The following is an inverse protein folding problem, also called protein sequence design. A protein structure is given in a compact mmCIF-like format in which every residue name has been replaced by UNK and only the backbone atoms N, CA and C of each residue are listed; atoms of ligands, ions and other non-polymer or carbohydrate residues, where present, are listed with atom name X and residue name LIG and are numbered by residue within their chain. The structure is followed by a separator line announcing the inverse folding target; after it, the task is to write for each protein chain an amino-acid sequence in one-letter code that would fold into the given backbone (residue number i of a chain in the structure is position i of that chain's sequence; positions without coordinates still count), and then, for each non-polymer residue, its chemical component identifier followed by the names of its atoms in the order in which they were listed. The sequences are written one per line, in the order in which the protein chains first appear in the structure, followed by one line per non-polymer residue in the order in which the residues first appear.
data_IF_623332555750
#
_entry.id   IF_623332555750
#
_cell.length_a   1.000
_cell.length_b   1.000
_cell.length_c   1.000
_cell.angle_alpha   90.00
_cell.angle_beta   90.00
_cell.angle_gamma   90.00
#
_symmetry.space_group_name_H-M   'P 1'
#
loop_
_entity.id
_entity.type
_entity.pdbx_description
1 polymer ?
#
# COMPACT_ATOMS: atom_id res chain seq x y z
N UNK A 1 42.57 -1.43 -4.11
CA UNK A 1 42.33 0.09 -4.28
C UNK A 1 41.15 -0.69 -5.38
N UNK A 2 40.17 -0.97 -5.26
CA UNK A 2 38.85 -0.68 -5.85
C UNK A 2 37.95 -0.02 -5.24
N UNK A 3 37.56 1.01 -6.02
CA UNK A 3 36.28 2.50 -5.91
C UNK A 3 35.48 1.69 -6.42
N UNK A 4 34.44 0.90 -5.64
CA UNK A 4 32.67 1.08 -6.05
C UNK A 4 32.25 2.33 -6.00
N UNK A 5 32.07 2.85 -7.29
CA UNK A 5 31.38 4.05 -7.56
C UNK A 5 29.61 3.22 -7.96
N UNK A 6 28.43 3.19 -7.45
CA UNK A 6 26.95 3.16 -7.72
C UNK A 6 26.43 4.28 -7.69
N UNK A 7 26.40 5.38 -8.42
CA UNK A 7 25.93 6.00 -8.74
C UNK A 7 26.06 6.08 -10.42
N UNK A 8 25.36 5.21 -11.37
CA UNK A 8 25.10 5.63 -12.71
C UNK A 8 24.80 6.67 -13.28
N UNK A 9 25.54 7.89 -13.21
CA UNK A 9 25.40 8.58 -14.76
C UNK A 9 26.09 8.27 -15.83
N UNK A 10 25.49 8.13 -16.79
CA UNK A 10 25.72 7.59 -18.54
C UNK A 10 25.87 9.28 -19.02
N UNK A 11 27.03 9.59 -18.96
CA UNK A 11 27.65 10.82 -20.29
C UNK A 11 28.38 9.67 -21.12
N UNK A 12 27.09 10.57 -22.37
CA UNK A 12 26.96 10.41 -23.74
C UNK A 12 28.41 10.85 -24.68
N UNK A 13 29.12 9.98 -24.84
CA UNK A 13 30.36 10.15 -26.31
C UNK A 13 31.09 8.63 -26.21
N UNK A 14 30.31 8.42 -27.45
CA UNK A 14 31.83 8.48 -28.53
C UNK A 14 31.45 8.04 -30.15
N UNK A 15 31.77 8.27 -30.93
CA UNK A 15 32.40 8.31 -32.24
C UNK A 15 32.17 6.97 -32.66
N UNK A 16 31.31 6.01 -34.02
CA UNK A 16 32.22 5.00 -34.42
C UNK A 16 31.00 3.86 -34.98
N UNK A 17 31.20 4.20 -36.32
CA UNK A 17 30.46 3.50 -37.06
C UNK A 17 29.04 2.52 -37.63
N UNK A 18 28.12 3.15 -38.23
CA UNK A 18 26.72 2.84 -37.88
C UNK A 18 26.97 1.04 -38.63
N UNK A 19 25.94 0.23 -38.14
CA UNK A 19 25.59 -0.94 -38.89
C UNK A 19 24.15 -0.93 -38.07
N UNK A 20 22.81 -0.96 -39.04
CA UNK A 20 21.17 -0.54 -38.80
C UNK A 20 20.60 -1.62 -37.99
N UNK A 21 20.49 -1.35 -36.45
CA UNK A 21 19.04 -1.86 -36.30
C UNK A 21 18.68 -1.78 -35.18
N UNK A 22 18.15 -0.62 -35.01
CA UNK A 22 17.78 0.31 -33.45
C UNK A 22 16.55 -0.23 -32.77
N UNK A 23 16.69 -1.00 -32.30
CA UNK A 23 16.09 -1.15 -30.96
C UNK A 23 16.24 -0.50 -29.93
N UNK A 24 15.25 0.65 -29.18
CA UNK A 24 15.54 1.57 -27.77
C UNK A 24 15.98 0.29 -26.61
N UNK A 25 16.94 0.79 -26.67
CA UNK A 25 17.08 0.30 -24.96
C UNK A 25 16.67 0.19 -23.83
N UNK A 26 15.16 0.59 -23.50
CA UNK A 26 13.65 0.27 -22.98
C UNK A 26 12.99 -0.15 -22.86
N UNK A 27 12.60 -1.39 -24.27
CA UNK A 27 11.92 -2.34 -24.42
C UNK A 27 12.82 -3.83 -24.71
N UNK A 28 12.18 -4.57 -24.03
CA UNK A 28 12.54 -6.23 -24.38
C UNK A 28 12.08 -6.99 -24.45
N UNK A 29 11.82 -7.89 -25.06
CA UNK A 29 10.30 -9.12 -25.61
C UNK A 29 11.25 -10.14 -25.15
N UNK A 30 10.31 -11.50 -24.04
CA UNK A 30 10.71 -12.39 -23.89
C UNK A 30 9.47 -13.39 -24.83
N UNK A 31 10.37 -14.26 -25.63
CA UNK A 31 9.37 -15.21 -25.96
C UNK A 31 9.50 -16.96 -25.42
N UNK A 32 8.16 -17.58 -25.18
CA UNK A 32 8.51 -18.71 -25.06
C UNK A 32 9.54 -19.35 -26.19
N UNK A 33 10.25 -20.43 -25.66
CA UNK A 33 11.36 -21.56 -25.97
C UNK A 33 9.86 -22.95 -26.80
N UNK A 34 8.34 -22.71 -26.13
CA UNK A 34 8.16 -23.86 -26.59
C UNK A 34 6.91 -23.73 -27.53
N UNK A 35 7.22 -22.95 -28.56
CA UNK A 35 6.20 -22.68 -29.49
C UNK A 35 5.48 -21.19 -29.69
N UNK A 36 4.13 -21.03 -30.09
CA UNK A 36 3.41 -19.82 -30.17
C UNK A 36 2.73 -19.79 -29.08
N UNK A 37 3.20 -18.36 -27.87
CA UNK A 37 3.03 -18.16 -26.72
C UNK A 37 0.94 -18.26 -26.45
N UNK A 38 0.58 -18.32 -25.40
CA UNK A 38 -0.75 -18.51 -24.83
C UNK A 38 -1.37 -17.13 -25.14
N UNK A 39 -0.54 -15.77 -24.32
CA UNK A 39 -0.96 -14.48 -24.60
C UNK A 39 0.30 -13.77 -24.47
N UNK A 40 0.47 -12.45 -24.58
CA UNK A 40 1.50 -11.61 -24.14
C UNK A 40 0.73 -10.64 -23.05
N UNK A 41 1.74 -10.60 -21.74
CA UNK A 41 1.68 -9.63 -20.69
C UNK A 41 2.91 -8.12 -21.23
N UNK A 42 2.34 -6.76 -21.14
CA UNK A 42 3.00 -6.12 -21.33
C UNK A 42 3.42 -5.34 -19.90
N UNK A 43 4.50 -5.22 -19.38
CA UNK A 43 4.86 -4.80 -17.82
C UNK A 43 5.87 -3.31 -17.99
N UNK A 44 5.43 -2.59 -17.43
CA UNK A 44 6.27 -1.08 -16.43
C UNK A 44 7.12 -1.82 -15.74
N UNK A 45 8.51 -2.22 -16.14
CA UNK A 45 9.18 -2.31 -14.70
C UNK A 45 10.15 -1.48 -14.45
N UNK A 46 10.69 -0.88 -13.47
CA UNK A 46 11.76 -0.47 -12.97
C UNK A 46 13.09 -0.60 -14.15
N UNK A 47 13.82 0.21 -14.43
CA UNK A 47 15.18 0.33 -15.02
C UNK A 47 15.97 -1.16 -14.01
N UNK A 48 16.16 -0.99 -12.77
CA UNK A 48 17.05 -2.46 -12.21
C UNK A 48 16.47 -3.80 -12.19
N UNK A 49 15.28 -3.66 -13.06
CA UNK A 49 14.36 -5.19 -13.00
C UNK A 49 15.43 -5.83 -14.26
N UNK A 50 16.19 -5.41 -14.75
CA UNK A 50 16.83 -5.39 -16.52
C UNK A 50 17.88 -6.47 -15.65
N UNK A 51 18.35 -6.56 -14.64
CA UNK A 51 19.20 -7.87 -14.03
C UNK A 51 18.60 -9.28 -13.94
N UNK A 52 17.24 -9.16 -13.61
CA UNK A 52 16.91 -10.33 -13.89
C UNK A 52 16.18 -11.07 -15.15
N UNK A 53 16.56 -10.38 -15.83
CA UNK A 53 16.02 -11.00 -17.24
C UNK A 53 16.35 -12.70 -17.56
N UNK A 54 17.24 -13.13 -16.92
CA UNK A 54 17.24 -14.73 -16.95
C UNK A 54 15.65 -15.14 -16.61
N UNK A 55 15.94 -14.72 -14.68
CA UNK A 55 14.70 -15.21 -14.43
C UNK A 55 13.21 -14.90 -15.21
N UNK A 56 12.99 -13.86 -15.74
CA UNK A 56 11.83 -13.38 -16.81
C UNK A 56 11.90 -14.44 -17.38
N UNK A 57 12.69 -15.01 -18.14
CA UNK A 57 12.92 -15.43 -19.72
C UNK A 57 12.46 -16.91 -19.06
N UNK A 58 13.16 -17.74 -17.71
CA UNK A 58 12.73 -19.17 -17.44
C UNK A 58 11.25 -18.55 -16.97
N UNK A 59 10.77 -17.82 -16.78
CA UNK A 59 9.04 -17.62 -16.32
C UNK A 59 8.09 -17.61 -17.27
N UNK A 60 8.94 -16.86 -18.90
CA UNK A 60 7.84 -17.31 -19.87
C UNK A 60 8.12 -18.91 -20.78
N UNK A 61 8.86 -19.28 -20.32
CA UNK A 61 9.08 -21.07 -20.58
C UNK A 61 7.88 -21.05 -20.48
N UNK A 62 8.15 -21.15 -18.67
CA UNK A 62 7.86 -22.20 -17.91
C UNK A 62 5.83 -21.99 -17.53
N UNK A 63 5.63 -20.70 -17.86
CA UNK A 63 4.09 -20.52 -17.82
C UNK A 63 3.55 -20.78 -19.68
N UNK A 64 4.64 -20.28 -20.75
CA UNK A 64 4.16 -20.09 -22.36
C UNK A 64 3.39 -18.58 -22.57
N UNK A 65 3.54 -17.86 -22.04
CA UNK A 65 3.53 -16.58 -22.26
C UNK A 65 4.71 -15.70 -22.45
N UNK A 66 4.31 -14.93 -23.61
CA UNK A 66 5.20 -13.93 -23.53
C UNK A 66 5.18 -12.87 -23.08
N UNK A 67 6.25 -11.66 -22.59
CA UNK A 67 6.09 -10.80 -22.04
C UNK A 67 6.89 -9.82 -22.44
N UNK A 68 6.78 -8.26 -22.96
CA UNK A 68 7.56 -7.38 -23.07
C UNK A 68 7.39 -6.43 -22.01
N UNK A 69 8.47 -6.11 -21.57
CA UNK A 69 9.09 -5.31 -20.41
C UNK A 69 9.12 -4.34 -21.08
N UNK A 70 8.60 -2.89 -20.68
CA UNK A 70 8.89 -1.52 -20.60
C UNK A 70 9.85 -0.91 -19.61
N UNK A 71 10.79 -0.83 -19.94
CA UNK A 71 12.15 -0.36 -18.41
C UNK A 71 11.67 1.29 -18.48
N UNK A 72 12.02 1.86 -17.29
CA UNK A 72 11.20 3.05 -17.03
C UNK A 72 11.75 3.36 -15.37
N UNK A 73 11.69 4.89 -15.10
CA UNK A 73 12.34 5.23 -14.07
C UNK A 73 11.59 4.75 -12.76
N UNK A 74 11.62 5.31 -11.91
CA UNK A 74 9.88 4.72 -11.12
C UNK A 74 9.20 6.08 -10.89
N UNK A 75 9.52 7.31 -11.21
CA UNK A 75 8.88 8.35 -11.63
C UNK A 75 7.91 8.51 -12.91
N UNK A 76 8.54 7.90 -13.78
CA UNK A 76 7.78 7.94 -15.14
C UNK A 76 6.59 6.48 -14.99
N UNK A 77 6.83 5.34 -14.03
CA UNK A 77 5.79 4.25 -13.90
C UNK A 77 4.68 5.27 -12.99
N UNK A 78 5.09 5.90 -12.05
CA UNK A 78 4.29 6.56 -11.15
C UNK A 78 3.89 7.45 -12.21
N UNK A 79 3.86 8.11 -12.93
CA UNK A 79 2.79 9.06 -13.70
C UNK A 79 2.40 8.17 -14.60
N UNK A 80 3.14 7.04 -15.26
CA UNK A 80 2.03 6.03 -16.08
C UNK A 80 0.93 5.47 -15.44
N UNK A 81 0.93 5.62 -14.14
CA UNK A 81 0.10 4.75 -12.93
C UNK A 81 -1.30 6.12 -12.81
N UNK A 82 -0.44 7.35 -12.52
CA UNK A 82 -1.44 8.61 -12.57
C UNK A 82 -2.47 8.79 -13.71
N UNK A 83 -1.94 8.84 -14.99
CA UNK A 83 -2.59 8.38 -16.17
C UNK A 83 -3.39 7.19 -16.49
N UNK A 84 -3.89 6.28 -15.56
CA UNK A 84 -4.46 5.04 -15.43
C UNK A 84 -4.05 3.94 -16.11
N UNK A 85 -2.42 3.79 -16.39
CA UNK A 85 -1.63 2.55 -16.57
C UNK A 85 -2.17 2.46 -17.76
N UNK A 86 -2.43 2.96 -18.53
CA UNK A 86 -3.01 2.64 -20.26
C UNK A 86 -1.59 1.92 -20.71
N UNK A 87 -1.78 1.03 -21.52
CA UNK A 87 -1.23 -0.23 -21.90
C UNK A 87 0.13 -0.94 -21.25
N UNK A 88 -0.18 -1.20 -20.27
CA UNK A 88 0.44 -2.26 -19.25
C UNK A 88 -0.27 -2.95 -18.33
N UNK A 89 -0.14 -4.13 -18.26
CA UNK A 89 -0.96 -5.18 -17.73
C UNK A 89 -0.97 -5.74 -16.07
N UNK A 90 0.67 -4.67 -15.95
CA UNK A 90 1.63 -4.60 -14.79
C UNK A 90 2.53 -3.73 -14.87
N UNK A 91 2.72 -3.20 -13.48
CA UNK A 91 4.15 -2.57 -13.28
C UNK A 91 4.60 -3.39 -12.31
N UNK A 92 5.88 -3.30 -12.10
CA UNK A 92 7.19 -3.56 -11.47
C UNK A 92 8.32 -2.62 -10.33
N UNK A 93 7.71 -1.59 -10.00
CA UNK A 93 8.63 -0.57 -9.27
C UNK A 93 9.68 -1.20 -8.34
N UNK A 94 10.84 -0.72 -8.17
CA UNK A 94 11.93 -0.55 -7.16
C UNK A 94 10.95 -1.01 -5.75
N UNK A 95 10.20 -0.29 -5.41
CA UNK A 95 9.20 -0.06 -4.47
C UNK A 95 7.29 0.63 -4.67
N UNK A 96 7.03 -0.79 -3.62
CA UNK A 96 5.37 -0.17 -3.52
C UNK A 96 5.44 0.82 -3.32
N UNK A 97 5.99 1.80 -2.42
CA UNK A 97 5.87 3.35 -2.73
C UNK A 97 5.35 4.01 -3.41
N UNK A 98 5.57 3.68 -4.65
CA UNK A 98 5.37 4.63 -6.37
C UNK A 98 4.35 3.62 -6.83
N UNK A 99 3.50 2.75 -6.40
CA UNK A 99 2.32 2.51 -6.49
C UNK A 99 1.21 3.57 -5.74
N UNK A 100 1.48 3.66 -4.73
CA UNK A 100 0.52 4.38 -3.28
C UNK A 100 0.47 5.58 -3.88
N UNK A 101 2.12 6.72 -4.50
CA UNK A 101 1.82 7.46 -4.91
C UNK A 101 0.94 7.48 -6.33
N UNK A 102 1.60 6.95 -7.00
CA UNK A 102 1.37 7.05 -8.55
C UNK A 102 -0.66 6.43 -8.96
N UNK A 103 -1.21 5.34 -7.89
CA UNK A 103 -2.39 4.94 -8.39
C UNK A 103 -3.52 5.35 -8.07
N UNK A 104 -3.59 6.87 -8.41
CA UNK A 104 -4.88 7.65 -8.36
C UNK A 104 -5.96 7.22 -8.48
N UNK A 105 -6.09 6.71 -9.12
CA UNK A 105 -7.38 6.10 -9.93
C UNK A 105 -7.74 4.40 -9.47
N UNK A 106 -7.14 3.88 -8.51
CA UNK A 106 -6.98 2.62 -8.13
C UNK A 106 -6.98 2.00 -9.48
N UNK A 107 -6.32 1.41 -10.30
CA UNK A 107 -6.24 0.84 -11.25
C UNK A 107 -5.72 -0.54 -10.74
N UNK A 108 -4.92 -0.60 -9.88
CA UNK A 108 -3.95 -1.86 -9.03
C UNK A 108 -4.66 -2.97 -8.45
N UNK A 109 -5.43 -3.75 -8.97
CA UNK A 109 -5.82 -4.74 -7.91
C UNK A 109 -5.18 -5.79 -7.25
N UNK A 110 -4.12 -6.43 -7.69
CA UNK A 110 -3.16 -7.16 -7.62
C UNK A 110 -1.70 -6.61 -7.18
N UNK A 111 -1.08 -7.35 -5.64
CA UNK A 111 0.08 -6.19 -5.88
C UNK A 111 0.61 -7.35 -4.51
N UNK A 112 1.61 -8.13 -5.26
CA UNK A 112 2.27 -9.00 -4.69
C UNK A 112 4.24 -8.64 -4.12
N UNK A 113 4.84 -8.56 -3.67
CA UNK A 113 6.35 -9.17 -3.16
C UNK A 113 6.92 -9.83 -4.09
N UNK A 114 8.03 -9.69 -4.98
CA UNK A 114 8.06 -10.50 -6.28
C UNK A 114 9.70 -10.84 -5.86
N UNK A 115 10.47 -10.14 -5.10
CA UNK A 115 11.78 -9.99 -4.97
C UNK A 115 11.85 -9.29 -3.47
N UNK A 116 12.71 -9.88 -3.18
CA UNK A 116 13.56 -9.15 -1.76
C UNK A 116 14.99 -9.03 -2.13
N UNK A 117 15.73 -7.67 -1.65
CA UNK A 117 16.95 -7.31 -2.18
C UNK A 117 17.85 -7.29 -0.71
N UNK A 118 18.01 -8.78 -0.38
CA UNK A 118 18.90 -8.25 1.11
C UNK A 118 19.91 -7.52 1.07
N UNK A 119 20.17 -6.45 2.24
CA UNK A 119 21.29 -6.01 2.35
C UNK A 119 21.99 -6.59 3.41
N UNK A 120 23.37 -6.48 2.86
CA UNK A 120 24.77 -7.51 3.20
C UNK A 120 25.48 -6.47 3.50
N UNK A 121 25.82 -6.42 5.03
CA UNK A 121 26.63 -5.68 5.48
C UNK A 121 28.12 -6.46 5.21
N UNK A 122 28.56 -5.52 4.44
CA UNK A 122 30.23 -5.26 4.50
C UNK A 122 30.74 -5.26 5.66
N UNK A 123 32.22 -5.65 5.90
CA UNK A 123 33.02 -5.41 6.37
C UNK A 123 34.27 -6.40 6.16
N UNK A 124 35.30 -5.04 6.59
CA UNK A 124 36.55 -5.29 6.14
C UNK A 124 37.24 -6.07 7.10
N UNK A 125 37.84 -7.57 6.04
CA UNK A 125 38.44 -8.48 7.35
C UNK A 125 39.45 -8.37 8.48
N UNK A 126 39.94 -7.46 8.58
CA UNK A 126 40.73 -6.92 9.52
C UNK A 126 39.94 -6.12 10.53
N UNK A 127 38.78 -5.34 10.26
CA UNK A 127 38.16 -4.97 10.98
C UNK A 127 36.99 -6.51 12.17
N UNK A 128 36.66 -7.07 11.24
CA UNK A 128 36.03 -8.16 11.76
C UNK A 128 36.45 -8.63 12.52
N UNK A 129 38.08 -9.53 11.98
CA UNK A 129 39.19 -10.06 13.11
C UNK A 129 38.88 -9.23 14.41
N UNK A 130 39.32 -8.03 14.16
CA UNK A 130 39.47 -7.19 15.34
C UNK A 130 38.16 -7.06 16.29
N UNK A 131 36.85 -7.06 15.97
CA UNK A 131 35.93 -7.19 16.75
C UNK A 131 35.20 -8.96 17.09
N UNK A 132 36.09 -9.53 16.78
CA UNK A 132 36.16 -11.21 17.24
C UNK A 132 34.79 -11.84 16.16
N UNK A 133 34.28 -11.34 15.46
CA UNK A 133 32.88 -11.39 14.15
C UNK A 133 34.19 -12.60 13.00
N UNK A 134 34.67 -13.12 13.33
CA UNK A 134 35.72 -13.71 11.96
C UNK A 134 37.23 -13.61 12.65
N UNK A 135 37.49 -15.28 12.40
CA UNK A 135 39.10 -15.22 12.74
C UNK A 135 39.91 -15.00 11.53
N UNK A 136 41.22 -15.85 11.77
CA UNK A 136 42.04 -14.48 10.49
C UNK A 136 42.27 -15.35 9.63
N UNK A 137 41.61 -16.42 9.36
CA UNK A 137 41.12 -17.20 7.75
C UNK A 137 40.45 -16.05 7.06
N UNK A 138 39.26 -15.39 7.77
CA UNK A 138 37.91 -15.01 7.37
C UNK A 138 36.89 -15.40 7.26
N UNK A 139 37.18 -16.48 8.25
CA UNK A 139 35.60 -17.06 8.84
C UNK A 139 34.59 -16.91 9.48
N UNK A 140 33.43 -16.03 9.33
CA UNK A 140 32.73 -15.34 9.97
C UNK A 140 32.03 -16.19 10.66
N UNK A 141 31.65 -15.81 12.01
CA UNK A 141 30.43 -16.42 12.92
C UNK A 141 29.18 -15.21 12.84
N UNK A 142 28.32 -15.84 12.99
CA UNK A 142 26.75 -15.07 13.16
C UNK A 142 26.99 -14.01 13.75
N UNK A 143 26.63 -12.56 13.44
CA UNK A 143 26.93 -11.80 13.83
C UNK A 143 25.28 -11.14 13.77
N UNK A 144 25.17 -11.10 14.93
CA UNK A 144 23.51 -10.25 15.16
C UNK A 144 23.30 -8.84 14.81
N UNK A 145 22.04 -7.77 14.24
CA UNK A 145 22.16 -5.98 14.29
C UNK A 145 22.17 -6.26 15.68
N UNK A 146 21.93 -6.74 16.94
CA UNK A 146 22.58 -5.91 18.03
C UNK A 146 23.69 -5.84 18.50
N UNK A 147 24.29 -6.86 18.20
CA UNK A 147 26.03 -6.97 18.23
C UNK A 147 26.53 -5.95 17.08
N UNK A 148 25.97 -5.31 15.79
CA UNK A 148 26.52 -4.31 14.77
C UNK A 148 26.21 -3.31 15.85
N UNK A 149 25.06 -3.00 16.26
CA UNK A 149 24.58 -1.74 17.12
C UNK A 149 25.29 -1.73 18.28
N UNK A 150 25.72 -2.52 19.22
CA UNK A 150 27.11 -2.30 20.10
C UNK A 150 27.78 -1.94 19.74
N UNK A 151 28.87 -2.51 19.00
CA UNK A 151 30.37 -2.39 18.41
C UNK A 151 30.45 -0.78 17.78
N UNK A 152 28.93 -0.19 16.97
CA UNK A 152 29.10 1.02 16.55
C UNK A 152 28.66 2.16 17.98
N UNK A 153 27.73 1.57 18.66
CA UNK A 153 27.34 2.44 19.91
C UNK A 153 28.86 2.49 20.70
N UNK A 154 29.75 1.72 20.80
CA UNK A 154 31.10 1.60 21.89
C UNK A 154 32.10 2.14 20.97
N UNK A 155 31.99 2.77 19.54
CA UNK A 155 32.97 3.39 18.87
C UNK A 155 33.86 2.32 17.94
N UNK A 156 33.89 1.13 18.47
CA UNK A 156 34.51 0.22 17.87
C UNK A 156 34.24 0.08 16.61
N UNK A 157 33.27 0.57 16.05
CA UNK A 157 32.91 0.35 14.40
C UNK A 157 32.25 1.82 13.92
N UNK A 158 32.69 2.22 12.77
CA UNK A 158 32.13 3.41 12.37
C UNK A 158 31.69 2.80 10.47
N UNK A 159 30.41 3.09 10.17
CA UNK A 159 29.81 2.72 8.56
C UNK A 159 28.84 3.69 8.14
N UNK A 160 29.58 3.70 6.74
CA UNK A 160 28.37 5.02 6.20
C UNK A 160 26.84 3.84 6.17
N UNK A 161 25.63 4.50 6.78
CA UNK A 161 24.33 4.21 6.08
C UNK A 161 23.64 5.39 5.74
N UNK A 162 22.90 5.84 5.35
CA UNK A 162 22.23 7.00 5.17
C UNK A 162 21.27 6.63 6.93
N UNK A 163 21.86 7.82 7.63
CA UNK A 163 21.58 6.98 8.94
C UNK A 163 20.52 6.82 9.77
N UNK A 164 20.09 5.37 10.20
CA UNK A 164 18.56 5.47 10.39
C UNK A 164 18.00 6.39 11.18
N UNK A 165 18.43 7.26 12.26
CA UNK A 165 18.02 7.87 12.64
C UNK A 165 17.14 8.96 11.33
N UNK A 166 17.94 9.61 10.20
CA UNK A 166 17.56 10.17 8.92
C UNK A 166 16.51 9.52 8.61
N UNK A 167 16.62 8.38 8.06
CA UNK A 167 15.57 7.60 7.15
C UNK A 167 14.60 7.39 8.17
N UNK A 168 14.42 7.35 9.39
CA UNK A 168 13.04 7.27 10.52
C UNK A 168 12.74 8.82 10.90
N UNK A 169 13.55 9.67 10.95
CA UNK A 169 13.27 11.24 10.43
C UNK A 169 12.44 11.55 9.25
N UNK A 170 12.76 10.89 8.01
CA UNK A 170 12.00 11.06 6.71
C UNK A 170 11.21 10.43 6.51
N UNK A 171 10.67 9.34 6.72
CA UNK A 171 9.78 8.47 7.12
C UNK A 171 8.47 9.41 7.86
N UNK A 172 9.00 9.52 8.89
CA UNK A 172 7.97 10.62 9.91
C UNK A 172 7.43 11.46 9.36
N UNK A 173 8.90 12.79 8.64
CA UNK A 173 8.59 13.68 7.99
C UNK A 173 7.50 13.26 6.87
N UNK A 174 7.68 12.46 6.16
CA UNK A 174 6.82 11.91 4.64
C UNK A 174 5.59 12.00 5.60
N UNK A 175 5.35 11.09 6.84
CA UNK A 175 3.84 10.43 6.91
C UNK A 175 3.66 11.89 7.78
N UNK A 176 3.71 12.72 8.31
CA UNK A 176 2.86 14.06 8.92
C UNK A 176 2.99 15.18 8.61
N UNK A 177 4.12 15.37 7.11
CA UNK A 177 3.93 16.51 6.93
C UNK A 177 3.80 16.42 5.17
N UNK A 178 4.44 15.59 4.73
CA UNK A 178 4.56 15.53 3.06
C UNK A 178 3.81 15.03 2.58
N UNK A 179 3.29 13.64 2.73
CA UNK A 179 2.06 12.83 2.30
C UNK A 179 0.79 14.31 2.04
N UNK A 180 0.21 13.42 1.30
CA UNK A 180 -1.58 14.61 0.82
C UNK A 180 -2.16 14.33 2.82
N UNK A 181 -3.11 14.95 2.83
CA UNK A 181 -3.80 14.56 4.27
C UNK A 181 -4.68 13.81 3.56
N UNK A 182 -5.32 13.08 4.69
CA UNK A 182 -6.31 12.14 4.77
C UNK A 182 -7.63 12.28 4.98
N UNK A 183 -8.42 12.08 4.41
CA UNK A 183 -9.98 12.03 4.66
C UNK A 183 -10.80 10.85 4.64
N UNK A 184 -10.64 10.33 6.07
CA UNK A 184 -11.22 8.72 5.97
C UNK A 184 -12.34 8.90 6.23
N UNK A 185 -13.58 8.55 6.08
CA UNK A 185 -14.87 7.75 6.47
C UNK A 185 -15.32 6.33 6.89
N UNK A 186 -15.36 6.29 8.35
CA UNK A 186 -15.54 4.98 8.92
C UNK A 186 -17.09 4.69 9.19
N UNK A 187 -17.78 3.64 8.27
CA UNK A 187 -18.83 3.31 8.21
C UNK A 187 -18.79 1.79 8.76
N UNK A 188 -19.54 2.04 9.87
CA UNK A 188 -19.04 0.93 10.77
C UNK A 188 -20.77 0.54 11.24
N UNK A 189 -20.52 -1.12 11.07
CA UNK A 189 -21.87 -1.72 11.21
C UNK A 189 -21.73 -2.06 12.46
N UNK A 190 -23.01 -1.68 13.30
CA UNK A 190 -23.67 -1.78 14.62
C UNK A 190 -24.93 -2.57 14.96
N UNK A 191 -25.15 -3.70 13.56
CA UNK A 191 -26.66 -4.06 13.48
C UNK A 191 -26.52 -5.21 14.56
N UNK A 192 -27.48 -5.82 14.79
CA UNK A 192 -27.71 -7.19 15.77
C UNK A 192 -26.71 -8.63 15.60
N UNK A 193 -26.73 -8.22 14.06
CA UNK A 193 -25.97 -9.63 13.70
C UNK A 193 -24.23 -9.36 14.34
N UNK A 194 -23.90 -8.20 14.29
CA UNK A 194 -22.16 -7.81 14.50
C UNK A 194 -22.44 -7.97 16.31
N UNK A 195 -23.24 -8.17 17.17
CA UNK A 195 -23.45 -8.63 18.95
C UNK A 195 -22.19 -9.56 18.71
N UNK A 196 -21.35 -9.21 19.92
CA UNK A 196 -20.04 -10.00 20.49
C UNK A 196 -18.82 -9.61 19.84
N UNK A 197 -18.48 -10.79 19.01
CA UNK A 197 -17.36 -11.03 17.89
C UNK A 197 -17.17 -9.91 16.91
N UNK A 198 -18.25 -9.71 16.47
CA UNK A 198 -18.36 -8.55 15.76
C UNK A 198 -17.90 -6.95 15.71
N UNK A 199 -18.67 -6.63 16.68
CA UNK A 199 -18.66 -5.06 17.69
C UNK A 199 -16.76 -4.91 17.90
N UNK A 200 -16.72 -6.04 18.76
CA UNK A 200 -15.10 -6.51 19.27
C UNK A 200 -14.21 -6.62 18.53
N UNK A 201 -14.57 -7.25 17.14
CA UNK A 201 -13.40 -6.87 15.80
C UNK A 201 -13.25 -5.76 15.51
N UNK A 202 -14.86 -5.13 15.16
CA UNK A 202 -14.43 -3.56 15.08
C UNK A 202 -13.98 -2.42 15.46
N UNK A 203 -14.24 -2.32 17.00
CA UNK A 203 -13.63 -1.48 18.36
C UNK A 203 -11.89 -2.06 17.83
N UNK A 204 -11.91 -3.27 17.83
CA UNK A 204 -10.25 -3.52 17.70
C UNK A 204 -9.61 -2.82 16.64
N UNK A 205 -10.75 -3.07 15.21
CA UNK A 205 -9.84 -2.43 14.39
C UNK A 205 -9.96 -1.07 14.43
N UNK A 206 -10.65 -0.37 15.10
CA UNK A 206 -10.87 1.15 15.05
C UNK A 206 -9.64 1.74 15.92
N UNK A 207 -9.14 0.96 17.06
CA UNK A 207 -8.37 1.17 17.99
C UNK A 207 -6.61 0.85 17.16
N UNK A 208 -6.53 -0.51 16.13
CA UNK A 208 -5.22 -0.34 15.57
C UNK A 208 -4.95 0.33 14.28
N UNK A 209 -6.43 1.33 13.70
CA UNK A 209 -5.98 2.59 13.19
C UNK A 209 -6.01 4.12 13.77
N UNK A 210 -6.37 4.14 14.49
CA UNK A 210 -6.76 5.56 14.94
C UNK A 210 -5.82 5.53 16.53
N UNK A 211 -5.88 4.50 17.42
CA UNK A 211 -5.44 4.40 18.48
C UNK A 211 -3.68 5.26 18.76
N UNK A 212 -3.45 6.12 19.05
CA UNK A 212 -1.47 6.81 18.93
C UNK A 212 -0.73 5.96 19.38
N UNK A 213 -1.05 4.71 20.63
CA UNK A 213 -0.06 3.84 21.02
C UNK A 213 -0.28 3.00 19.80
N UNK A 214 -1.45 2.46 18.91
CA UNK A 214 -1.58 1.14 18.50
C UNK A 214 -0.55 1.84 17.17
N UNK A 215 -1.42 2.83 16.51
CA UNK A 215 -1.15 2.83 14.74
C UNK A 215 0.28 3.32 14.88
N UNK A 216 1.02 3.86 15.34
CA UNK A 216 2.74 4.20 15.57
C UNK A 216 3.08 3.18 15.66
N UNK A 217 3.07 1.98 16.00
CA UNK A 217 4.16 1.03 15.43
C UNK A 217 4.47 0.43 13.93
N UNK A 218 3.07 0.31 13.60
CA UNK A 218 3.19 0.16 11.96
C UNK A 218 3.29 1.34 11.39
N UNK A 219 3.68 2.46 12.05
CA UNK A 219 3.63 3.77 10.90
C UNK A 219 2.29 4.08 10.19
N UNK A 220 1.24 3.91 10.71
CA UNK A 220 -0.36 4.40 10.36
C UNK A 220 -0.65 5.46 11.01
N UNK A 221 -0.14 6.12 12.14
CA UNK A 221 -1.13 7.32 12.65
C UNK A 221 -1.70 8.07 12.28
N UNK A 222 -2.87 8.86 12.82
CA UNK A 222 -3.32 9.92 11.57
C UNK A 222 -2.29 11.54 12.42
N UNK A 223 -2.29 11.94 10.85
CA UNK A 223 -1.61 13.14 11.08
C UNK A 223 -2.19 14.57 11.29
N UNK A 224 -1.76 15.46 11.50
CA UNK A 224 -2.22 16.72 11.75
C UNK A 224 -3.36 17.12 10.82
N UNK A 225 -3.06 17.33 9.50
CA UNK A 225 -3.88 17.55 8.41
C UNK A 225 -4.85 16.14 7.99
N UNK A 226 -5.24 15.37 9.08
CA UNK A 226 -6.10 14.13 8.75
C UNK A 226 -7.17 14.63 9.07
N UNK A 227 -8.36 13.70 8.17
CA UNK A 227 -9.83 14.04 8.83
C UNK A 227 -10.36 12.24 8.89
N UNK A 228 -11.00 12.15 10.17
CA UNK A 228 -11.31 10.81 10.32
C UNK A 228 -12.93 11.36 10.54
N UNK A 229 -13.59 10.09 10.08
CA UNK A 229 -15.09 10.81 10.58
C UNK A 229 -16.04 9.28 10.63
N UNK A 230 -16.77 9.02 12.09
CA UNK A 230 -17.43 7.85 12.21
C UNK A 230 -18.52 7.74 12.16
N UNK A 231 -19.13 7.36 11.30
CA UNK A 231 -21.40 7.09 10.93
C UNK A 231 -21.08 4.95 11.65
N UNK A 232 -21.66 5.32 12.58
CA UNK A 232 -22.21 3.85 13.05
C UNK A 232 -23.37 3.67 12.36
N UNK A 233 -23.90 2.68 11.99
CA UNK A 233 -25.18 2.44 11.42
C UNK A 233 -25.80 1.00 11.91
N UNK A 234 -26.81 1.46 11.44
CA UNK A 234 -27.82 -0.45 11.62
C UNK A 234 -28.77 0.05 10.49
N UNK A 235 -29.82 0.21 10.65
CA UNK A 235 -31.09 0.60 10.28
C UNK A 235 -31.40 1.59 9.05
N UNK A 236 -30.27 2.61 10.08
CA UNK A 236 -30.42 4.15 9.61
C UNK A 236 -29.24 4.15 9.95
N UNK A 237 -28.86 5.58 9.19
CA UNK A 237 -26.80 5.87 9.52
C UNK A 237 -27.31 6.96 11.23
N UNK A 238 -26.18 6.50 12.08
CA UNK A 238 -26.11 7.51 13.15
C UNK A 238 -25.73 8.81 12.67
N UNK A 239 -25.80 10.15 13.77
CA UNK A 239 -25.02 10.89 13.33
C UNK A 239 -23.52 10.69 13.23
N UNK A 240 -22.71 11.52 12.58
CA UNK A 240 -21.46 11.71 12.10
C UNK A 240 -20.48 12.00 13.41
N UNK A 241 -19.69 11.41 13.78
CA UNK A 241 -18.75 12.28 14.80
C UNK A 241 -17.58 12.25 13.98
N UNK A 242 -16.95 13.65 13.40
CA UNK A 242 -15.89 13.80 13.40
C UNK A 242 -14.36 14.41 14.00
N UNK A 243 -13.71 13.92 13.73
CA UNK A 243 -11.92 14.02 14.38
C UNK A 243 -11.22 14.41 13.19
N UNK A 244 -10.45 15.63 13.68
CA UNK A 244 -9.14 16.49 12.37
C UNK A 244 -8.04 16.22 13.43
N UNK A 245 -6.96 16.06 12.67
CA UNK A 245 -5.47 16.00 12.97
C UNK A 245 -5.51 14.96 13.95
N UNK A 246 -4.88 15.12 15.02
CA UNK A 246 -4.19 13.81 15.56
C UNK A 246 -4.87 13.11 16.70
N UNK A 247 -6.13 13.96 17.10
CA UNK A 247 -6.89 13.69 18.27
C UNK A 247 -8.27 12.89 18.02
N UNK A 248 -8.07 11.26 18.20
CA UNK A 248 -9.25 10.22 18.16
C UNK A 248 -10.50 9.71 18.59
N UNK A 249 -9.99 10.37 19.89
CA UNK A 249 -10.66 9.94 21.19
C UNK A 249 -11.65 9.47 21.22
N UNK A 250 -12.55 10.60 20.49
CA UNK A 250 -13.74 10.58 20.65
C UNK A 250 -14.90 9.60 20.02
N UNK A 251 -13.64 9.49 18.71
CA UNK A 251 -14.60 8.64 17.95
C UNK A 251 -14.17 7.06 18.00
N UNK A 252 -13.29 6.68 18.95
CA UNK A 252 -12.73 5.61 19.61
C UNK A 252 -14.00 5.39 20.62
N UNK A 253 -14.10 6.70 21.71
CA UNK A 253 -14.92 6.84 22.91
C UNK A 253 -16.46 6.19 21.84
N UNK A 254 -17.04 6.85 20.73
CA UNK A 254 -18.08 6.57 20.27
C UNK A 254 -18.25 5.16 19.76
N UNK A 255 -17.21 4.53 19.27
CA UNK A 255 -17.09 3.45 18.48
C UNK A 255 -17.58 2.20 19.52
N UNK A 256 -16.92 2.36 21.05
CA UNK A 256 -16.46 1.58 21.68
C UNK A 256 -18.20 1.51 22.76
N UNK A 257 -18.80 3.07 22.92
CA UNK A 257 -20.14 2.97 23.56
C UNK A 257 -21.16 2.29 22.87
N UNK A 258 -21.23 2.73 21.27
CA UNK A 258 -22.56 2.15 20.79
C UNK A 258 -22.74 0.83 20.66
N UNK A 259 -23.82 0.22 21.05
CA UNK A 259 -24.52 -1.26 21.35
C UNK A 259 -25.08 -1.73 19.51
N UNK A 260 -24.45 -2.68 19.69
CA UNK A 260 -24.49 -3.61 18.32
C UNK A 260 -26.36 -4.31 18.52
N UNK A 261 -26.87 -3.49 17.70
CA UNK A 261 -28.73 -3.60 18.35
C UNK A 261 -29.62 -3.82 16.24
N UNK A 262 -30.73 -4.05 16.29
CA UNK A 262 -31.73 -4.00 15.30
C UNK A 262 -30.89 -4.64 13.86
N UNK A 263 -31.85 -3.94 12.64
CA UNK A 263 -31.49 -4.48 10.92
C UNK A 263 -29.87 -3.69 11.00
N UNK A 264 -29.72 -4.07 9.46
CA UNK A 264 -28.97 -3.96 8.76
C UNK A 264 -29.02 -3.25 7.33
N UNK A 265 -28.44 -2.04 7.31
CA UNK A 265 -28.77 -0.85 5.86
C UNK A 265 -26.83 0.04 5.48
N UNK A 266 -26.34 -1.29 4.98
CA UNK A 266 -25.26 -0.69 4.83
C UNK A 266 -25.85 0.41 3.65
N UNK A 267 -26.51 0.30 2.57
CA UNK A 267 -26.40 1.75 1.70
C UNK A 267 -27.18 2.66 2.10
N UNK A 268 -27.86 3.25 3.67
CA UNK A 268 -27.97 4.06 4.11
C UNK A 268 -27.06 4.97 4.96
N UNK A 269 -26.08 3.86 5.47
CA UNK A 269 -24.58 4.19 5.85
C UNK A 269 -23.85 4.47 5.17
N UNK A 270 -23.53 4.50 3.29
CA UNK A 270 -23.10 4.67 2.71
C UNK A 270 -23.70 6.19 2.12
N UNK A 271 -24.33 6.11 2.14
CA UNK A 271 -25.22 7.85 1.94
C UNK A 271 -24.72 8.56 2.83
N UNK A 272 -25.00 8.61 3.66
CA UNK A 272 -24.56 9.31 4.92
C UNK A 272 -23.03 9.80 4.85
N UNK A 273 -22.14 8.78 4.74
CA UNK A 273 -20.67 8.85 4.55
C UNK A 273 -20.65 9.78 2.67
N UNK A 274 -21.30 9.58 2.04
CA UNK A 274 -21.47 10.03 0.47
C UNK A 274 -21.83 11.75 1.18
N UNK A 275 -22.26 12.20 1.71
CA UNK A 275 -22.59 13.57 2.66
C UNK A 275 -21.64 14.68 3.90
N UNK A 276 -20.83 13.13 4.08
CA UNK A 276 -19.53 13.56 4.63
C UNK A 276 -18.53 14.10 4.13
N UNK A 277 -18.53 13.73 2.90
CA UNK A 277 -17.11 14.35 1.85
C UNK A 277 -16.88 15.40 1.72
N UNK A 278 -15.67 15.82 1.41
CA UNK A 278 -14.68 16.74 1.40
C UNK A 278 -15.53 17.94 0.55
N UNK A 279 -15.78 19.28 0.50
CA UNK A 279 -16.28 20.34 0.25
C UNK A 279 -15.61 20.31 -1.68
N UNK A 280 -16.26 20.62 -2.64
CA UNK A 280 -15.42 20.59 -3.88
C UNK A 280 -14.29 21.66 -3.87
N UNK A 281 -13.69 22.77 -2.79
CA UNK A 281 -12.90 23.56 -3.25
C UNK A 281 -12.06 22.34 -2.40
N UNK A 282 -12.30 21.65 -1.59
CA UNK A 282 -11.36 20.82 -0.54
C UNK A 282 -10.46 19.60 -0.71
N UNK A 283 -11.41 19.01 -2.07
CA UNK A 283 -11.28 17.43 -2.62
C UNK A 283 -9.56 17.52 -3.16
N UNK A 284 -9.40 18.32 -3.52
CA UNK A 284 -7.89 18.64 -4.18
C UNK A 284 -6.79 18.16 -3.31
N UNK A 285 -7.15 18.87 -1.64
CA UNK A 285 -6.34 18.73 -0.68
C UNK A 285 -6.00 17.61 -0.28
N UNK A 286 -7.42 16.56 -0.37
CA UNK A 286 -7.25 15.79 0.54
C UNK A 286 -6.90 14.00 -0.32
N UNK A 287 -6.35 13.02 0.09
CA UNK A 287 -6.83 11.79 -0.21
C UNK A 287 -7.98 11.20 0.40
N UNK A 288 -9.04 10.89 -0.34
CA UNK A 288 -10.44 10.38 0.33
C UNK A 288 -10.87 9.31 0.27
N UNK A 289 -11.19 8.50 1.31
CA UNK A 289 -11.79 6.78 1.32
C UNK A 289 -12.84 6.77 2.09
N UNK A 290 -13.63 6.10 1.58
CA UNK A 290 -14.65 5.32 2.80
C UNK A 290 -14.29 3.90 3.15
N UNK A 291 -14.40 3.36 3.90
CA UNK A 291 -13.90 2.31 5.05
C UNK A 291 -15.22 2.23 5.43
N UNK A 292 -15.85 0.64 4.61
CA UNK A 292 -17.10 0.44 5.19
C UNK A 292 -16.68 -1.01 6.14
N UNK A 293 -17.11 -1.14 7.59
CA UNK A 293 -16.73 -2.46 8.15
C UNK A 293 -17.95 -2.99 8.58
N UNK A 294 -18.49 -4.46 8.30
CA UNK A 294 -19.33 -4.92 8.32
C UNK A 294 -19.82 -6.63 8.35
N UNK A 295 -20.36 -6.98 8.72
CA UNK A 295 -20.36 -8.71 8.18
C UNK A 295 -21.31 -8.86 6.75
N UNK A 296 -21.56 -7.81 6.18
CA UNK A 296 -21.74 -7.61 5.07
C UNK A 296 -23.55 -8.76 4.17
N UNK A 297 -24.71 -8.80 5.73
CA UNK A 297 -25.80 -8.99 5.31
C UNK A 297 -26.71 -7.72 5.27
N UNK A 298 -26.45 -6.80 4.81
CA UNK A 298 -27.82 -5.80 4.13
C UNK A 298 -28.81 -6.06 3.58
N UNK A 299 -29.80 -5.87 4.06
CA UNK A 299 -31.17 -5.27 3.37
C UNK A 299 -30.86 -4.51 2.08
N UNK A 300 -31.10 -4.45 1.03
CA UNK A 300 -31.20 -3.99 -0.20
C UNK A 300 -32.04 -2.89 -0.90
N UNK A 301 -32.44 -1.86 0.10
CA UNK A 301 -33.73 -1.04 -0.10
C UNK A 301 -33.23 0.08 -1.01
N UNK A 302 -32.31 0.67 -0.06
CA UNK A 302 -31.32 1.79 -0.51
C UNK A 302 -30.11 1.76 -1.70
N UNK A 303 -29.97 0.31 -2.12
CA UNK A 303 -29.05 0.33 -3.19
C UNK A 303 -28.64 0.76 -4.21
N UNK A 304 -30.23 1.19 -5.12
CA UNK A 304 -29.90 1.65 -6.21
C UNK A 304 -30.03 3.41 -6.04
N UNK A 305 -30.52 3.69 -4.99
CA UNK A 305 -30.17 5.36 -4.58
C UNK A 305 -28.67 5.78 -4.06
N UNK A 306 -28.33 4.42 -3.80
CA UNK A 306 -26.67 5.18 -3.12
C UNK A 306 -26.04 4.61 -4.56
N UNK A 307 -25.97 3.69 -5.41
CA UNK A 307 -25.25 3.42 -6.57
C UNK A 307 -25.92 4.70 -7.43
N UNK A 308 -27.19 5.35 -7.98
CA UNK A 308 -27.09 6.57 -8.57
C UNK A 308 -26.54 7.61 -7.75
N UNK A 309 -26.78 8.04 -6.44
CA UNK A 309 -25.54 9.10 -5.52
C UNK A 309 -24.27 9.02 -6.07
N UNK A 310 -23.82 7.95 -5.68
CA UNK A 310 -22.28 7.70 -5.84
C UNK A 310 -21.91 7.83 -7.38
N UNK A 311 -22.56 7.44 -8.56
CA UNK A 311 -22.18 7.58 -9.92
C UNK A 311 -22.26 9.24 -9.94
N UNK A 312 -23.72 10.14 -9.80
CA UNK A 312 -23.58 11.30 -9.89
C UNK A 312 -22.70 12.04 -9.12
N UNK A 313 -21.52 11.27 -7.86
CA UNK A 313 -20.67 12.74 -7.47
C UNK A 313 -19.52 12.69 -8.20
N UNK A 314 -19.53 11.68 -9.35
CA UNK A 314 -17.99 11.67 -10.50
C UNK A 314 -16.81 11.70 -9.90
N UNK A 315 -16.71 10.86 -8.97
CA UNK A 315 -15.27 10.90 -7.68
C UNK A 315 -14.98 9.36 -7.91
N UNK A 316 -13.73 8.92 -8.44
CA UNK A 316 -12.94 7.69 -7.90
C UNK A 316 -12.92 7.27 -6.67
N UNK A 317 -14.40 6.96 -6.20
CA UNK A 317 -14.17 7.69 -4.25
C UNK A 317 -13.90 6.00 -4.00
N UNK A 318 -13.01 5.65 -4.01
CA UNK A 318 -12.47 4.08 -3.09
C UNK A 318 -13.33 3.72 -1.41
N UNK A 319 -13.92 2.53 -2.20
CA UNK A 319 -14.66 2.22 -0.56
C UNK A 319 -14.29 0.88 -0.72
N UNK A 320 -13.66 0.81 0.71
CA UNK A 320 -12.44 -0.30 1.02
C UNK A 320 -13.73 -0.97 1.91
N UNK A 321 -14.30 -2.43 1.87
CA UNK A 321 -15.00 -3.24 2.43
C UNK A 321 -13.88 -4.03 3.60
N UNK A 322 -14.30 -4.00 4.97
CA UNK A 322 -13.56 -4.92 6.01
C UNK A 322 -14.69 -6.18 6.66
N UNK A 323 -14.28 -7.31 6.29
CA UNK A 323 -15.20 -8.05 7.15
C UNK A 323 -15.20 -8.41 8.05
N UNK A 324 -16.47 -8.22 9.43
CA UNK A 324 -16.56 -8.79 10.78
C UNK A 324 -17.13 -10.07 10.83
N UNK A 325 -17.16 -10.55 11.83
CA UNK A 325 -18.74 -12.03 11.90
C UNK A 325 -18.43 -12.98 10.95
N UNK A 326 -19.66 -13.68 10.87
CA UNK A 326 -20.10 -14.48 10.07
C UNK A 326 -20.36 -13.69 8.54
N UNK A 327 -19.26 -12.90 8.15
CA UNK A 327 -19.41 -12.17 6.83
C UNK A 327 -20.36 -13.14 5.72
N UNK A 328 -20.94 -12.55 4.59
CA UNK A 328 -21.33 -12.86 2.84
C UNK A 328 -20.44 -11.41 2.30
N UNK A 329 -19.07 -12.21 1.38
CA UNK A 329 -18.48 -11.82 0.78
C UNK A 329 -19.15 -11.23 -0.79
N UNK A 330 -20.31 -11.89 -0.73
CA UNK A 330 -20.76 -11.73 -2.32
C UNK A 330 -21.17 -10.44 -2.58
N UNK A 331 -22.34 -9.66 -1.63
CA UNK A 331 -22.47 -7.93 -1.41
C UNK A 331 -21.27 -7.55 -1.64
N UNK A 332 -20.34 -7.32 -0.62
CA UNK A 332 -19.17 -6.45 -0.83
C UNK A 332 -18.45 -5.90 -1.60
N UNK A 333 -18.16 -7.60 -2.44
CA UNK A 333 -17.30 -7.49 -3.94
C UNK A 333 -18.18 -6.71 -4.92
N UNK A 334 -19.36 -6.99 -5.25
CA UNK A 334 -20.36 -5.60 -5.64
C UNK A 334 -19.98 -4.24 -5.49
N UNK A 335 -20.15 -3.91 -4.33
CA UNK A 335 -19.72 -2.66 -3.99
C UNK A 335 -17.94 -2.05 -3.90
N UNK A 336 -17.46 -3.44 -3.94
CA UNK A 336 -15.72 -3.14 -3.96
C UNK A 336 -15.56 -3.03 -5.55
N UNK A 337 -15.76 -3.95 -6.50
CA UNK A 337 -16.26 -3.53 -8.05
C UNK A 337 -16.84 -1.82 -8.62
N UNK A 338 -17.66 -1.56 -8.17
CA UNK A 338 -18.34 -0.48 -8.39
C UNK A 338 -17.88 0.98 -7.84
N UNK A 339 -16.69 0.29 -6.71
CA UNK A 339 -15.56 1.99 -6.23
C UNK A 339 -14.30 1.49 -6.64
N UNK A 340 -14.23 0.44 -7.49
CA UNK A 340 -12.71 0.46 -7.75
C UNK A 340 -12.12 -0.27 -6.20
N UNK A 341 -12.19 -0.42 -5.10
CA UNK A 341 -11.56 -0.94 -3.92
C UNK A 341 -11.40 -2.44 -4.28
N UNK A 342 -11.10 -2.74 -2.87
CA UNK A 342 -10.95 -3.66 -2.49
C UNK A 342 -11.59 -4.20 -1.03
N UNK A 343 -12.02 -6.18 -0.99
CA UNK A 343 -12.39 -6.24 0.21
C UNK A 343 -11.24 -6.91 1.23
N UNK A 344 -11.51 -6.42 2.69
CA UNK A 344 -10.45 -7.52 3.23
C UNK A 344 -11.24 -8.45 4.24
N UNK A 345 -10.57 -9.02 5.05
CA UNK A 345 -11.26 -10.21 5.59
C UNK A 345 -10.16 -9.50 6.86
N UNK A 346 -11.20 -8.94 7.86
CA UNK A 346 -10.89 -8.48 9.28
C UNK A 346 -10.80 -9.54 10.51
N UNK A 347 -11.23 -10.93 10.46
CA UNK A 347 -11.17 -11.69 11.07
C UNK A 347 -9.82 -12.65 10.98
N UNK A 348 -9.41 -12.74 9.97
CA UNK A 348 -8.30 -13.33 9.99
C UNK A 348 -7.36 -12.76 9.60
N UNK A 349 -6.36 -12.10 10.04
CA UNK A 349 -5.07 -11.54 9.86
C UNK A 349 -4.64 -10.06 10.60
N UNK A 350 -3.75 -9.37 10.26
CA UNK A 350 -3.21 -8.66 11.25
C UNK A 350 -4.19 -7.33 10.39
N UNK A 351 -4.90 -6.77 11.32
CA UNK A 351 -5.83 -5.05 11.11
C UNK A 351 -4.72 -4.46 10.44
N UNK A 352 -3.49 -4.39 11.19
CA UNK A 352 -2.69 -3.18 10.73
C UNK A 352 -1.69 -2.96 9.38
N UNK A 353 -1.79 -4.20 8.94
CA UNK A 353 -1.59 -4.84 7.61
C UNK A 353 -2.80 -4.34 6.74
N UNK A 354 -3.74 -4.81 7.18
CA UNK A 354 -5.30 -3.97 6.36
C UNK A 354 -4.67 -2.84 6.13
N UNK A 355 -4.86 -2.05 7.13
CA UNK A 355 -5.34 -0.55 7.58
C UNK A 355 -3.69 0.30 6.45
N UNK A 356 -2.66 -0.15 6.80
CA UNK A 356 -1.24 0.04 6.40
C UNK A 356 -2.07 0.26 4.58
N UNK A 357 -2.56 -1.19 3.96
CA UNK A 357 -2.77 -1.53 2.17
C UNK A 357 -3.92 -0.29 2.53
N UNK A 358 -5.04 0.21 3.03
CA UNK A 358 -6.05 1.02 2.60
C UNK A 358 -5.46 2.63 2.77
N UNK A 359 -4.48 3.13 3.59
CA UNK A 359 -3.63 4.11 3.97
C UNK A 359 -3.13 3.98 2.91
N UNK A 360 -2.43 3.00 2.46
CA UNK A 360 -1.33 3.31 1.14
C UNK A 360 -1.88 3.35 0.07
N UNK A 361 -3.27 3.17 -0.31
CA UNK A 361 -4.25 3.39 -1.23
C UNK A 361 -4.79 4.80 -1.50
N UNK A 362 -4.21 5.73 -0.15
CA UNK A 362 -4.59 7.04 0.05
C UNK A 362 -2.94 8.13 0.00
#
# INVERSE_FOLDING_TARGET
MLALTGCTAFNNSDDGTADGNGTSATTQTFQPSGGKPTATLSIAPGSENKEVAVAIQKAADQSNVAVTMHYMGSLEIMNALKAGGQNYDAVWPASSMWISMGDTKHIVKDAASTSTTPIVFGIAKSKAVKLGWADDTGAAKPVSTADILAAVSDGKLTFSMTSATVIDSALNVYQTALRKPSWTIWVVDYSGSMSGEGKNGVVKGLNAALDPDQAKKPYIEPASGDVNILIPFETEAHRPVKATGTSTSDLLHEADATDASGGTDIYEGLLSALDELPSESEASQYTTAIVLMTDGRSNSDHQDEFESAYKSRGRDLPIFSIMFGDADPSQLKSLATLSNAKVFDGRSGDLAAVFRQVKGFN
#
